data_IF_207828701792
#
_entry.id   IF_207828701792
#
_cell.length_a   1.000
_cell.length_b   1.000
_cell.length_c   1.000
_cell.angle_alpha   90.00
_cell.angle_beta   90.00
_cell.angle_gamma   90.00
#
_symmetry.space_group_name_H-M   'P 1'
#
loop_
_entity.id
_entity.type
_entity.pdbx_description
1 polymer ?
#
# COMPACT_ATOMS: atom_id res chain seq x y z
N UNK A 1 -18.46 80.72 30.89
CA UNK A 1 -18.39 78.99 31.32
C UNK A 1 -18.19 78.08 30.10
N UNK A 2 -17.22 77.18 29.68
CA UNK A 2 -17.18 77.11 28.28
C UNK A 2 -17.82 75.41 28.54
N UNK A 3 -18.88 75.42 27.84
CA UNK A 3 -19.44 73.93 27.72
C UNK A 3 -18.71 73.34 26.83
N UNK A 4 -18.41 71.90 27.28
CA UNK A 4 -17.73 71.27 26.50
C UNK A 4 -18.48 69.54 26.17
N UNK A 5 -18.89 69.65 24.93
CA UNK A 5 -19.75 68.63 24.54
C UNK A 5 -18.87 67.26 24.03
N UNK A 6 -18.77 66.45 24.71
CA UNK A 6 -18.35 65.25 24.30
C UNK A 6 -18.82 64.00 23.56
N UNK A 7 -19.37 64.22 22.63
CA UNK A 7 -19.60 63.27 21.59
C UNK A 7 -18.95 62.13 21.73
N UNK A 8 -20.00 60.89 22.23
CA UNK A 8 -19.36 59.53 22.66
C UNK A 8 -19.31 59.08 21.24
N UNK A 9 -17.67 58.55 20.46
CA UNK A 9 -17.80 57.64 19.27
C UNK A 9 -17.77 56.04 19.74
N UNK A 10 -19.09 55.43 19.48
CA UNK A 10 -18.96 54.17 18.95
C UNK A 10 -18.08 53.66 18.46
N UNK A 11 -16.65 53.23 18.94
CA UNK A 11 -16.21 52.18 18.36
C UNK A 11 -16.91 51.25 18.24
N UNK A 12 -16.98 51.22 16.39
CA UNK A 12 -17.65 49.48 16.44
C UNK A 12 -15.81 48.44 16.33
N UNK A 13 -16.39 47.34 17.32
CA UNK A 13 -15.45 46.20 17.31
C UNK A 13 -16.11 45.76 16.11
N UNK A 14 -15.80 45.56 15.00
CA UNK A 14 -15.36 44.44 14.37
C UNK A 14 -14.58 43.20 14.53
N UNK A 15 -16.07 42.45 15.46
CA UNK A 15 -15.52 41.18 15.69
C UNK A 15 -15.21 40.43 14.32
N UNK A 16 -13.99 40.52 13.41
CA UNK A 16 -13.39 39.36 12.66
C UNK A 16 -14.24 38.05 12.96
N UNK A 17 -15.15 37.79 12.64
CA UNK A 17 -15.69 36.41 12.24
C UNK A 17 -14.64 35.52 11.95
N UNK A 18 -14.24 34.72 13.19
CA UNK A 18 -13.30 33.70 12.49
C UNK A 18 -13.81 33.00 11.53
N UNK A 19 -12.85 32.51 10.18
CA UNK A 19 -13.11 32.37 9.24
C UNK A 19 -13.77 30.71 9.19
N UNK A 20 -14.61 30.58 8.56
CA UNK A 20 -15.12 29.04 8.43
C UNK A 20 -14.87 28.07 8.65
N UNK A 21 -14.34 27.02 9.42
CA UNK A 21 -14.19 25.94 9.09
C UNK A 21 -14.84 24.59 9.14
N UNK A 22 -14.99 23.84 8.12
CA UNK A 22 -15.45 22.23 8.03
C UNK A 22 -13.95 21.49 8.01
N UNK A 23 -14.47 20.18 8.69
CA UNK A 23 -13.95 19.30 9.05
C UNK A 23 -14.37 18.17 8.52
N UNK A 24 -13.49 17.00 7.80
CA UNK A 24 -13.94 16.01 7.73
C UNK A 24 -13.79 14.80 8.53
N UNK A 25 -13.76 14.10 9.37
CA UNK A 25 -13.49 12.89 10.13
C UNK A 25 -14.00 11.59 9.14
N UNK A 26 -12.80 10.94 9.00
CA UNK A 26 -12.73 9.77 8.69
C UNK A 26 -12.55 8.81 9.30
N UNK A 27 -12.41 8.44 10.51
CA UNK A 27 -12.34 7.61 11.76
C UNK A 27 -13.12 6.68 11.79
N UNK A 28 -14.68 7.26 11.53
CA UNK A 28 -15.77 6.90 11.49
C UNK A 28 -16.38 5.20 11.34
N UNK A 29 -17.84 5.05 11.27
CA UNK A 29 -17.99 3.78 10.67
C UNK A 29 -18.11 4.06 8.64
N UNK A 30 -18.61 5.48 9.16
CA UNK A 30 -19.43 5.75 7.52
C UNK A 30 -18.50 7.25 6.98
N UNK A 31 -18.75 7.20 5.77
CA UNK A 31 -18.07 8.81 5.68
C UNK A 31 -19.25 9.92 5.94
N UNK A 32 -18.14 11.17 6.28
CA UNK A 32 -18.56 11.99 7.07
C UNK A 32 -19.55 12.64 6.21
N UNK A 33 -20.94 13.06 6.66
CA UNK A 33 -21.74 14.10 5.65
C UNK A 33 -20.75 15.48 4.62
N UNK A 34 -22.00 15.12 3.62
CA UNK A 34 -20.73 15.92 2.67
C UNK A 34 -19.70 15.35 2.01
N UNK A 35 -18.97 14.66 2.00
CA UNK A 35 -18.07 13.33 0.98
C UNK A 35 -18.77 12.74 -0.05
N UNK A 36 -18.53 12.56 -0.85
CA UNK A 36 -18.88 11.57 -1.75
C UNK A 36 -17.66 10.73 -2.18
N UNK A 37 -17.86 9.39 -3.01
CA UNK A 37 -16.63 8.85 -3.08
C UNK A 37 -17.33 7.64 -4.23
N UNK A 38 -16.60 7.77 -5.60
CA UNK A 38 -16.68 6.91 -6.55
C UNK A 38 -15.67 5.66 -6.61
N UNK A 39 -15.76 4.63 -6.96
CA UNK A 39 -14.67 3.86 -8.04
C UNK A 39 -15.37 2.77 -8.68
N UNK A 40 -14.93 2.70 -9.46
CA UNK A 40 -15.69 1.44 -10.55
C UNK A 40 -14.68 0.13 -10.38
N UNK A 41 -15.26 -0.41 -9.23
CA UNK A 41 -14.41 -1.93 -9.36
C UNK A 41 -14.67 -2.37 -7.66
N UNK A 42 -14.33 -3.43 -7.33
CA UNK A 42 -14.10 -3.96 -5.71
C UNK A 42 -12.56 -3.29 -5.56
N UNK A 43 -12.13 -3.76 -4.74
CA UNK A 43 -11.01 -3.01 -3.91
C UNK A 43 -10.59 -3.77 -2.13
N UNK A 44 -9.69 -3.60 -1.85
CA UNK A 44 -9.43 -4.43 -0.78
C UNK A 44 -8.84 -3.58 -0.11
N UNK A 45 -8.82 -3.68 1.33
CA UNK A 45 -8.39 -2.84 2.67
C UNK A 45 -7.80 -3.40 4.09
N UNK A 46 -7.10 -3.56 5.02
CA UNK A 46 -6.92 -3.58 6.10
C UNK A 46 -8.28 -3.52 6.74
N UNK A 47 -9.05 -4.46 8.07
CA UNK A 47 -9.49 -4.69 8.69
C UNK A 47 -9.04 -4.02 10.05
N UNK A 48 -9.84 -3.85 11.28
CA UNK A 48 -8.70 -3.79 12.63
C UNK A 48 -8.04 -4.38 13.41
N UNK A 49 -8.97 -5.62 12.83
CA UNK A 49 -8.45 -6.94 13.48
C UNK A 49 -6.77 -7.47 12.66
N UNK A 50 -6.53 -6.94 11.75
CA UNK A 50 -5.54 -6.95 10.63
C UNK A 50 -6.01 -8.17 9.45
N UNK A 51 -6.84 -8.37 8.92
CA UNK A 51 -7.29 -9.38 8.01
C UNK A 51 -8.14 -7.86 6.93
N UNK A 52 -7.53 -8.79 5.49
CA UNK A 52 -7.58 -8.45 4.60
C UNK A 52 -9.38 -8.45 4.33
N UNK A 53 -9.91 -7.23 4.24
CA UNK A 53 -11.39 -6.98 3.75
C UNK A 53 -12.14 -6.69 2.30
N UNK A 54 -12.89 -7.16 1.76
CA UNK A 54 -13.69 -7.15 0.41
C UNK A 54 -14.34 -5.80 0.44
N UNK A 55 -14.42 -4.71 -0.16
CA UNK A 55 -15.15 -3.80 -0.20
C UNK A 55 -15.89 -3.65 -1.93
N UNK A 56 -16.98 -3.27 -1.81
CA UNK A 56 -17.79 -3.69 -3.10
C UNK A 56 -17.66 -2.16 -4.17
N UNK A 57 -18.01 -2.08 -4.91
CA UNK A 57 -17.93 -1.53 -6.17
C UNK A 57 -18.35 0.09 -5.34
N UNK A 58 -18.02 1.15 -5.23
CA UNK A 58 -18.52 2.42 -5.03
C UNK A 58 -18.01 2.29 -3.39
N UNK A 59 -18.08 1.35 -2.97
CA UNK A 59 -17.96 1.25 -1.29
C UNK A 59 -16.31 2.36 -0.82
N UNK A 60 -16.74 3.18 -0.01
CA UNK A 60 -15.99 3.44 0.67
C UNK A 60 -14.65 2.93 1.51
N UNK A 61 -13.41 2.82 1.30
CA UNK A 61 -12.35 2.02 1.87
C UNK A 61 -11.53 2.54 3.23
N UNK A 62 -12.67 2.28 4.25
CA UNK A 62 -12.34 2.89 5.76
C UNK A 62 -11.63 1.61 6.24
N UNK A 63 -10.40 1.47 6.20
CA UNK A 63 -9.29 0.64 6.59
C UNK A 63 -8.34 0.83 7.47
N UNK A 64 -7.98 0.11 8.06
CA UNK A 64 -6.63 0.51 8.91
C UNK A 64 -5.47 0.17 8.38
N UNK A 65 -4.38 0.74 9.10
CA UNK A 65 -3.30 0.58 8.32
C UNK A 65 -2.88 -0.68 8.99
N UNK A 66 -2.21 -1.62 8.26
CA UNK A 66 -1.68 -3.08 8.58
C UNK A 66 -0.11 -2.90 9.32
N UNK A 67 0.47 -1.34 9.43
CA UNK A 67 1.70 -1.17 9.79
C UNK A 67 1.09 -0.84 11.54
N UNK A 68 0.18 0.08 11.88
CA UNK A 68 -0.48 1.10 12.47
C UNK A 68 -2.19 0.52 13.01
N UNK A 69 -2.13 -0.80 13.30
CA UNK A 69 -3.55 -1.30 13.57
C UNK A 69 -4.30 -0.33 14.80
N UNK A 70 -3.01 0.30 15.48
CA UNK A 70 -3.60 0.91 17.16
C UNK A 70 -4.17 2.38 16.45
N UNK A 71 -3.48 2.42 15.61
CA UNK A 71 -4.56 4.38 14.94
C UNK A 71 -5.16 4.22 14.43
N UNK A 72 -6.00 3.11 14.28
CA UNK A 72 -7.34 3.26 13.94
C UNK A 72 -7.91 3.22 12.37
N UNK A 73 -8.95 3.40 12.22
CA UNK A 73 -9.43 3.57 10.62
C UNK A 73 -9.57 4.92 10.03
N UNK A 74 -9.12 5.02 8.60
CA UNK A 74 -9.63 6.21 7.88
C UNK A 74 -9.57 5.33 6.18
N UNK A 75 -10.43 6.90 5.60
CA UNK A 75 -10.79 6.88 4.57
C UNK A 75 -9.13 6.39 3.36
N UNK A 76 -8.83 5.01 2.72
CA UNK A 76 -7.94 4.79 2.07
C UNK A 76 -8.65 5.07 0.51
N UNK A 77 -7.45 6.09 -0.41
CA UNK A 77 -7.27 6.98 -1.34
C UNK A 77 -6.50 6.62 -2.38
N UNK A 78 -6.36 5.61 -3.47
CA UNK A 78 -5.63 4.89 -4.13
C UNK A 78 -5.51 5.32 -5.80
N UNK A 79 -4.54 5.58 -6.63
CA UNK A 79 -4.96 5.70 -7.78
C UNK A 79 -5.72 4.24 -8.52
N UNK A 80 -5.71 4.20 -9.49
CA UNK A 80 -5.77 3.36 -10.63
C UNK A 80 -4.53 2.33 -10.59
N UNK A 81 -4.92 1.07 -10.43
CA UNK A 81 -3.81 0.31 -10.36
C UNK A 81 -3.84 -1.44 -11.39
N UNK A 82 -3.27 -2.29 -11.73
CA UNK A 82 -3.16 -3.52 -11.78
C UNK A 82 -1.95 -3.98 -11.65
N UNK A 83 -2.66 -4.94 -10.93
CA UNK A 83 -1.82 -6.38 -10.63
C UNK A 83 -0.99 -7.46 -11.73
N UNK A 84 -0.08 -6.98 -12.23
CA UNK A 84 0.28 -8.04 -13.12
C UNK A 84 0.72 -9.24 -13.31
N UNK A 85 0.72 -10.16 -12.11
CA UNK A 85 0.87 -10.93 -11.96
C UNK A 85 -0.76 -11.85 -11.44
N UNK A 86 -0.98 -13.14 -12.81
CA UNK A 86 -2.04 -13.67 -12.12
C UNK A 86 -1.53 -14.56 -11.18
N UNK A 87 -2.46 -15.39 -10.89
CA UNK A 87 -2.57 -16.27 -9.21
C UNK A 87 -1.42 -15.69 -8.29
N UNK A 88 -1.63 -14.20 -7.97
CA UNK A 88 -1.38 -13.77 -6.92
C UNK A 88 -1.71 -14.23 -5.56
N UNK A 89 -2.65 -15.34 -5.23
CA UNK A 89 -2.58 -16.40 -4.23
C UNK A 89 -1.58 -17.36 -4.42
N UNK A 90 -0.76 -18.24 -3.52
CA UNK A 90 0.61 -18.79 -3.67
C UNK A 90 -0.33 -20.36 -3.84
N UNK A 91 -0.01 -20.73 -4.41
CA UNK A 91 -0.31 -22.22 -5.08
C UNK A 91 0.59 -23.01 -5.66
N UNK A 92 0.86 -24.12 -5.67
CA UNK A 92 2.01 -24.72 -6.41
C UNK A 92 2.12 -25.01 -7.65
N UNK A 93 0.36 -25.55 -7.95
CA UNK A 93 0.17 -25.65 -9.38
C UNK A 93 0.46 -24.96 -10.56
N UNK A 94 0.35 -23.25 -9.50
CA UNK A 94 0.54 -22.46 -10.84
C UNK A 94 1.60 -21.33 -10.93
N UNK A 95 2.39 -21.73 -9.72
CA UNK A 95 3.72 -21.26 -9.66
C UNK A 95 5.16 -21.90 -9.95
N UNK A 96 6.17 -21.76 -10.36
CA UNK A 96 7.44 -22.38 -10.93
C UNK A 96 8.35 -22.74 -10.06
N UNK A 97 8.55 -23.84 -9.59
CA UNK A 97 9.84 -24.01 -8.59
C UNK A 97 11.30 -24.26 -9.18
N UNK A 98 12.40 -23.19 -8.48
CA UNK A 98 13.82 -23.47 -8.76
C UNK A 98 14.82 -23.82 -7.65
N UNK A 99 15.24 -25.16 -7.60
CA UNK A 99 15.78 -25.91 -6.32
C UNK A 99 14.94 -25.64 -5.33
N UNK A 100 13.68 -25.98 -5.60
CA UNK A 100 12.72 -26.08 -4.39
C UNK A 100 11.96 -26.78 -4.69
N UNK A 101 11.14 -27.81 -3.26
CA UNK A 101 9.74 -28.47 -3.46
C UNK A 101 8.47 -27.45 -2.80
N UNK A 102 7.31 -27.15 -3.07
CA UNK A 102 6.29 -26.69 -3.18
C UNK A 102 4.89 -27.47 -2.05
N UNK A 103 4.87 -27.26 -0.94
CA UNK A 103 3.11 -27.63 -0.51
C UNK A 103 2.31 -26.82 -0.01
N UNK A 104 1.30 -27.07 -0.74
CA UNK A 104 -0.14 -25.94 -0.44
C UNK A 104 -0.56 -26.34 1.01
N UNK A 105 -0.38 -25.24 1.59
CA UNK A 105 -1.24 -25.17 2.99
C UNK A 105 -2.83 -24.88 3.14
N UNK A 106 -3.14 -25.21 4.30
CA UNK A 106 -4.66 -24.91 4.08
C UNK A 106 -4.78 -23.97 5.68
N UNK A 107 -4.05 -22.17 5.41
CA UNK A 107 -3.83 -21.58 6.49
C UNK A 107 -4.95 -20.48 5.93
N UNK A 108 -5.11 -19.83 6.64
CA UNK A 108 -6.44 -18.79 6.96
C UNK A 108 -5.82 -17.27 7.22
N UNK A 109 -4.36 -16.73 6.27
CA UNK A 109 -3.58 -15.94 7.13
C UNK A 109 -3.71 -14.94 6.54
N UNK A 110 -4.57 -13.56 7.47
CA UNK A 110 -5.13 -12.62 7.08
C UNK A 110 -6.75 -12.60 6.65
N UNK A 111 -7.37 -13.55 6.91
CA UNK A 111 -8.58 -14.17 6.51
C UNK A 111 -8.94 -14.31 5.52
N UNK A 112 -7.71 -14.96 4.60
CA UNK A 112 -7.38 -15.27 3.31
C UNK A 112 -6.71 -16.13 2.58
N UNK A 113 -5.50 -16.25 2.83
CA UNK A 113 -4.56 -16.56 2.21
C UNK A 113 -4.29 -18.13 2.77
N UNK A 114 -4.53 -19.27 1.81
CA UNK A 114 -4.34 -20.91 2.32
C UNK A 114 -2.64 -20.79 2.50
N UNK A 115 -1.27 -20.20 1.49
CA UNK A 115 -0.27 -20.31 1.54
C UNK A 115 0.43 -21.42 0.57
N UNK A 116 1.38 -21.76 0.18
CA UNK A 116 2.12 -22.67 0.14
C UNK A 116 3.70 -22.53 1.17
N UNK A 117 4.06 -23.48 1.69
CA UNK A 117 5.29 -23.97 1.95
C UNK A 117 6.61 -24.06 1.01
N UNK A 118 8.04 -23.40 1.17
CA UNK A 118 8.76 -23.63 0.05
C UNK A 118 10.05 -24.43 0.85
N UNK A 119 10.31 -25.02 0.56
CA UNK A 119 11.77 -26.61 0.99
C UNK A 119 12.41 -25.94 0.21
N UNK A 120 13.60 -25.96 0.60
CA UNK A 120 14.68 -26.01 -0.41
C UNK A 120 15.06 -27.51 -1.01
N UNK A 121 15.60 -27.83 -1.95
CA UNK A 121 15.44 -29.20 -2.14
C UNK A 121 17.07 -29.33 -1.92
N UNK A 122 18.03 -28.49 -2.26
CA UNK A 122 19.64 -28.96 -2.36
C UNK A 122 20.34 -28.68 -0.88
N UNK A 123 21.84 -28.97 -1.14
CA UNK A 123 22.48 -28.62 -0.01
C UNK A 123 23.71 -27.81 -0.27
N UNK A 124 23.58 -27.18 -1.51
CA UNK A 124 24.71 -26.72 -1.86
C UNK A 124 24.23 -25.47 -2.52
N UNK A 125 23.20 -24.74 -2.30
CA UNK A 125 22.92 -23.29 -3.11
C UNK A 125 22.24 -22.66 -2.16
N UNK A 126 22.01 -21.45 -2.33
CA UNK A 126 21.52 -20.56 -1.61
C UNK A 126 20.25 -19.97 -1.84
N UNK A 127 19.54 -20.33 -2.63
CA UNK A 127 18.70 -19.87 -4.37
C UNK A 127 17.66 -20.89 -4.61
N UNK A 128 17.06 -21.20 -3.47
CA UNK A 128 15.83 -21.99 -3.48
C UNK A 128 14.82 -21.57 -3.53
N UNK A 129 13.94 -21.32 -4.92
CA UNK A 129 12.61 -20.63 -4.97
C UNK A 129 11.46 -21.22 -5.45
N UNK A 130 10.15 -20.64 -5.29
CA UNK A 130 9.32 -20.47 -6.46
C UNK A 130 8.79 -19.58 -6.80
N UNK A 131 8.51 -18.79 -7.96
CA UNK A 131 8.87 -18.28 -8.67
C UNK A 131 7.48 -17.59 -9.47
N UNK A 132 7.23 -16.69 -9.66
CA UNK A 132 5.83 -15.57 -10.71
C UNK A 132 6.75 -15.12 -11.75
N UNK A 133 6.33 -14.93 -13.17
CA UNK A 133 6.65 -14.11 -14.34
C UNK A 133 6.10 -12.96 -14.31
N UNK A 134 6.62 -12.21 -14.88
CA UNK A 134 6.25 -10.57 -15.22
C UNK A 134 6.65 -9.80 -16.42
N UNK A 135 6.01 -9.69 -17.60
CA UNK A 135 7.14 -8.48 -18.48
C UNK A 135 7.33 -6.64 -17.60
N UNK A 136 7.98 -6.47 -17.78
CA UNK A 136 8.44 -5.32 -16.99
C UNK A 136 9.84 -4.36 -18.31
N UNK A 137 9.27 -3.41 -18.38
CA UNK A 137 9.76 -2.11 -19.32
C UNK A 137 10.99 -1.34 -18.31
N UNK A 138 12.17 -1.28 -19.27
CA UNK A 138 13.40 -0.73 -18.61
C UNK A 138 13.01 0.61 -18.32
N UNK A 139 13.44 0.95 -17.17
CA UNK A 139 13.57 2.33 -16.28
C UNK A 139 12.16 2.40 -16.07
N UNK A 140 11.19 1.81 -15.80
CA UNK A 140 9.76 2.06 -15.29
C UNK A 140 9.87 1.49 -14.41
N UNK A 141 9.81 1.98 -13.36
CA UNK A 141 9.65 1.59 -11.76
C UNK A 141 8.32 0.64 -11.49
N UNK A 142 8.50 -0.05 -11.11
CA UNK A 142 7.32 -1.25 -10.33
C UNK A 142 7.46 -1.48 -8.84
N UNK A 143 6.13 -1.88 -8.32
CA UNK A 143 6.61 -1.90 -6.59
C UNK A 143 6.12 -3.85 -6.35
N UNK A 144 6.60 -4.40 -5.96
CA UNK A 144 6.23 -5.71 -5.79
C UNK A 144 5.81 -5.51 -3.93
N UNK A 145 4.82 -6.48 -3.73
CA UNK A 145 4.13 -6.50 -2.82
C UNK A 145 4.06 -7.84 -2.17
N UNK A 146 4.67 -8.80 -1.27
CA UNK A 146 4.66 -9.98 -1.31
C UNK A 146 4.24 -10.07 0.42
N UNK A 147 3.32 -10.97 0.43
CA UNK A 147 2.53 -11.46 2.19
C UNK A 147 3.33 -12.92 2.34
N UNK A 148 4.57 -13.27 3.15
CA UNK A 148 5.18 -14.32 3.68
C UNK A 148 4.89 -14.45 5.18
N UNK A 149 5.36 -15.87 5.52
CA UNK A 149 5.98 -16.06 6.78
C UNK A 149 6.63 -16.86 6.80
N UNK A 150 7.63 -15.96 8.41
CA UNK A 150 8.93 -16.94 8.27
C UNK A 150 8.83 -18.43 8.91
N UNK A 151 9.84 -19.58 7.95
CA UNK A 151 9.79 -20.99 8.49
C UNK A 151 10.94 -21.08 8.92
N UNK A 152 11.31 -22.72 8.83
CA UNK A 152 12.43 -23.08 10.42
C UNK A 152 13.80 -22.63 9.09
N UNK A 153 13.93 -22.20 8.31
CA UNK A 153 14.98 -21.19 7.78
C UNK A 153 15.39 -20.01 8.34
N UNK A 154 14.73 -19.34 8.98
CA UNK A 154 14.78 -17.97 9.59
C UNK A 154 15.19 -16.57 9.23
N UNK A 155 15.67 -17.21 7.76
CA UNK A 155 16.76 -16.63 6.62
C UNK A 155 15.83 -16.48 5.19
N UNK A 156 15.22 -15.25 4.20
CA UNK A 156 14.85 -15.54 3.04
C UNK A 156 15.62 -14.94 1.78
N UNK A 157 14.77 -14.98 0.88
CA UNK A 157 15.62 -14.31 -0.44
C UNK A 157 14.33 -14.04 -1.53
N UNK A 158 14.40 -12.79 -1.91
CA UNK A 158 13.22 -12.43 -2.97
C UNK A 158 14.15 -11.57 -4.03
N UNK A 159 13.91 -12.34 -4.90
CA UNK A 159 14.75 -12.17 -6.24
C UNK A 159 13.64 -11.89 -7.46
N UNK A 160 14.68 -10.31 -7.66
CA UNK A 160 14.18 -10.21 -9.59
C UNK A 160 15.23 -10.77 -9.99
N UNK A 161 15.02 -11.61 -11.07
CA UNK A 161 16.09 -12.25 -11.98
C UNK A 161 15.01 -12.25 -13.60
N UNK A 162 16.45 -11.39 -14.33
CA UNK A 162 15.89 -11.46 -15.84
C UNK A 162 15.91 -12.80 -16.65
N UNK A 163 14.79 -12.76 -16.84
CA UNK A 163 14.95 -13.87 -17.76
C UNK A 163 15.35 -13.41 -19.66
N UNK A 164 16.05 -14.14 -20.29
CA UNK A 164 16.99 -15.23 -19.86
C UNK A 164 18.33 -15.12 -19.73
N UNK A 165 18.86 -13.64 -19.48
CA UNK A 165 20.12 -13.08 -19.18
C UNK A 165 20.62 -14.14 -18.23
N UNK A 166 19.82 -14.29 -16.70
CA UNK A 166 20.19 -14.46 -15.96
C UNK A 166 20.25 -13.49 -14.63
N UNK A 167 20.76 -12.24 -14.77
CA UNK A 167 21.31 -11.30 -14.17
C UNK A 167 19.97 -11.04 -12.98
N UNK A 168 20.53 -10.87 -11.78
CA UNK A 168 19.78 -10.63 -10.70
C UNK A 168 19.92 -9.40 -9.58
N UNK A 169 18.75 -8.91 -9.13
CA UNK A 169 18.65 -8.18 -8.04
C UNK A 169 17.66 -8.63 -6.97
N UNK A 170 18.41 -8.76 -5.77
CA UNK A 170 17.70 -9.67 -4.72
C UNK A 170 17.85 -8.75 -3.31
N UNK A 171 16.36 -9.19 -2.72
CA UNK A 171 16.42 -8.82 -1.07
C UNK A 171 16.72 -9.88 -0.18
N UNK A 172 17.59 -10.11 0.58
CA UNK A 172 17.77 -11.25 1.31
C UNK A 172 18.45 -11.48 2.70
N UNK A 173 18.80 -12.01 3.71
CA UNK A 173 18.67 -12.64 4.78
C UNK A 173 18.12 -12.84 5.97
N UNK A 174 18.11 -12.58 7.07
CA UNK A 174 17.47 -12.71 7.96
C UNK A 174 15.89 -11.99 7.76
N UNK A 175 15.22 -13.08 8.16
CA UNK A 175 13.80 -12.02 7.89
C UNK A 175 13.16 -11.16 8.97
N UNK A 176 13.19 -10.10 8.58
CA UNK A 176 12.83 -8.83 9.52
C UNK A 176 13.68 -8.21 9.16
N UNK A 177 14.84 -8.45 8.85
CA UNK A 177 16.64 -7.42 8.25
C UNK A 177 17.18 -8.26 7.23
N UNK A 178 16.57 -7.99 6.37
CA UNK A 178 17.04 -8.27 4.68
C UNK A 178 17.63 -7.05 4.27
N UNK A 179 18.68 -7.39 3.25
CA UNK A 179 19.34 -6.59 3.09
C UNK A 179 19.44 -6.87 1.17
N UNK A 180 19.76 -5.20 0.47
CA UNK A 180 19.61 -5.28 -1.21
C UNK A 180 21.19 -6.34 -1.05
N UNK A 181 21.31 -7.43 -2.12
CA UNK A 181 21.94 -7.80 -2.83
C UNK A 181 22.36 -8.03 -4.17
N UNK A 182 22.86 -7.94 -5.01
CA UNK A 182 23.19 -8.03 -6.28
C UNK A 182 22.01 -6.56 -7.26
N UNK A 183 22.62 -5.91 -7.63
CA UNK A 183 21.53 -5.17 -8.79
C UNK A 183 21.48 -5.43 -10.29
N UNK A 184 22.00 -5.99 -10.70
CA UNK A 184 22.51 -6.50 -12.57
C UNK A 184 20.89 -6.08 -13.01
N UNK A 185 19.80 -7.07 -12.71
CA UNK A 185 18.54 -6.90 -13.06
C UNK A 185 18.01 -5.67 -13.10
N UNK A 186 18.46 -4.63 -12.29
CA UNK A 186 17.99 -3.31 -11.95
C UNK A 186 17.94 -2.90 -10.46
N UNK A 187 18.03 -1.93 -10.30
CA UNK A 187 17.76 -1.43 -8.68
C UNK A 187 16.78 -1.78 -8.02
N UNK A 188 16.61 -2.27 -6.96
CA UNK A 188 16.04 -2.22 -5.62
C UNK A 188 16.35 -1.14 -4.82
N UNK A 189 14.90 0.20 -5.01
CA UNK A 189 14.41 1.28 -4.08
C UNK A 189 14.09 1.28 -3.09
N UNK A 190 12.97 0.04 -2.88
CA UNK A 190 12.17 0.01 -1.41
C UNK A 190 13.06 -0.87 -1.06
N UNK A 191 13.19 -1.19 0.18
CA UNK A 191 13.08 -2.39 1.04
C UNK A 191 11.82 -2.34 2.35
N UNK A 192 11.20 -2.65 2.27
CA UNK A 192 10.15 -2.28 3.49
C UNK A 192 10.08 -3.75 4.07
N UNK A 193 9.77 -4.07 5.17
CA UNK A 193 9.42 -5.65 6.03
C UNK A 193 9.12 -5.24 7.01
N UNK A 194 7.68 -5.59 6.79
CA UNK A 194 7.32 -5.00 8.09
C UNK A 194 6.49 -6.46 8.99
N UNK A 195 6.49 -6.61 10.31
CA UNK A 195 5.56 -7.69 10.82
C UNK A 195 4.33 -6.96 10.84
N UNK A 196 3.11 -7.69 10.52
CA UNK A 196 1.52 -7.15 10.69
C UNK A 196 1.14 -7.80 12.02
N UNK A 197 -0.50 -7.10 12.31
CA UNK A 197 -0.79 -6.90 13.44
C UNK A 197 -1.35 -8.70 13.79
N UNK A 198 -0.96 -10.09 13.19
CA UNK A 198 -1.52 -10.55 13.58
C UNK A 198 -0.10 -11.39 13.84
N UNK A 199 0.99 -10.61 14.22
CA UNK A 199 2.20 -11.24 15.08
C UNK A 199 2.94 -12.70 13.95
N UNK A 200 2.77 -13.04 13.09
CA UNK A 200 3.09 -14.06 12.24
C UNK A 200 3.35 -13.38 10.53
N UNK A 201 2.23 -12.68 10.39
CA UNK A 201 2.53 -12.24 8.52
C UNK A 201 3.47 -11.30 8.52
N UNK A 202 4.27 -11.56 7.37
CA UNK A 202 5.30 -10.50 7.31
C UNK A 202 4.43 -9.77 6.00
N UNK A 203 4.67 -8.09 5.81
CA UNK A 203 4.39 -7.24 4.47
C UNK A 203 5.52 -7.04 3.73
N UNK A 204 6.43 -7.48 3.00
CA UNK A 204 7.38 -7.29 2.00
C UNK A 204 7.07 -6.24 0.90
N UNK A 205 8.35 -4.89 1.20
CA UNK A 205 7.38 -3.88 -0.65
C UNK A 205 9.00 -3.87 -1.34
N UNK A 206 9.07 -4.25 -2.32
CA UNK A 206 10.04 -4.34 -3.17
C UNK A 206 9.75 -3.16 -3.74
N UNK A 207 10.13 -2.12 -4.37
CA UNK A 207 10.47 -1.07 -5.16
C UNK A 207 11.84 -1.40 -6.48
N UNK A 208 11.46 -1.87 -7.28
CA UNK A 208 12.11 -2.37 -8.49
C UNK A 208 12.61 -1.36 -9.77
N UNK A 209 13.43 -1.18 -10.27
CA UNK A 209 13.67 -0.28 -11.59
C UNK A 209 14.30 -1.74 -12.50
N UNK A 210 13.68 -1.68 -13.07
CA UNK A 210 14.54 -2.79 -14.05
C UNK A 210 15.56 -2.24 -15.17
N UNK A 211 16.71 -2.56 -15.04
CA UNK A 211 17.63 -2.39 -16.39
C UNK A 211 17.29 -2.59 -17.47
N UNK A 212 16.32 -3.68 -18.12
CA UNK A 212 15.92 -4.12 -19.42
C UNK A 212 14.68 -4.27 -19.54
N UNK A 213 14.08 -4.07 -20.43
CA UNK A 213 12.63 -4.33 -21.19
C UNK A 213 12.70 -5.88 -21.46
N UNK A 214 12.33 -6.66 -20.33
CA UNK A 214 11.91 -8.50 -20.44
C UNK A 214 11.38 -9.00 -19.72
N UNK A 215 11.05 -10.22 -20.00
CA UNK A 215 10.67 -10.85 -18.81
C UNK A 215 11.55 -11.22 -17.63
N UNK A 216 11.08 -10.86 -16.76
CA UNK A 216 11.65 -11.20 -15.16
C UNK A 216 10.26 -12.00 -14.58
N UNK A 217 11.77 -12.81 -13.69
CA UNK A 217 10.70 -13.88 -12.08
C UNK A 217 10.63 -13.18 -11.22
N UNK A 218 9.79 -13.03 -10.16
CA UNK A 218 9.70 -12.60 -8.66
C UNK A 218 9.89 -13.97 -8.12
N UNK A 219 10.78 -14.65 -7.86
CA UNK A 219 11.27 -15.91 -7.20
C UNK A 219 11.71 -15.24 -5.35
N UNK A 220 11.09 -16.34 -5.08
CA UNK A 220 10.77 -16.74 -3.36
C UNK A 220 10.89 -17.59 -2.72
N UNK A 221 11.97 -17.66 -1.57
CA UNK A 221 12.32 -18.92 -0.73
C UNK A 221 13.62 -19.13 0.13
N UNK A 222 13.87 -19.41 1.02
CA UNK A 222 14.61 -19.69 2.14
C UNK A 222 16.36 -19.36 1.49
N UNK A 223 16.47 -18.62 2.41
CA UNK A 223 18.13 -18.24 2.03
C UNK A 223 19.24 -19.03 2.34
N UNK A 224 19.61 -20.16 2.05
CA UNK A 224 19.78 -21.38 3.17
C UNK A 224 20.66 -22.45 1.84
N UNK A 225 21.48 -22.74 2.52
CA UNK A 225 22.57 -24.15 1.88
C UNK A 225 21.92 -25.57 2.32
N UNK A 226 20.73 -25.67 3.60
CA UNK A 226 20.23 -26.51 4.22
C UNK A 226 19.24 -27.08 3.76
N UNK A 227 19.03 -28.23 3.20
CA UNK A 227 17.57 -29.05 2.30
C UNK A 227 16.54 -29.46 3.63
N UNK A 228 15.58 -28.91 3.34
CA UNK A 228 14.29 -29.05 4.47
C UNK A 228 14.26 -28.07 4.38
N UNK A 229 14.91 -26.98 4.57
CA UNK A 229 14.43 -25.60 5.60
C UNK A 229 13.64 -24.93 4.51
N UNK A 230 12.80 -24.13 5.22
CA UNK A 230 11.65 -23.39 4.72
C UNK A 230 11.22 -22.16 4.97
N UNK A 231 10.44 -21.56 4.28
CA UNK A 231 9.42 -20.07 4.55
C UNK A 231 8.01 -20.51 3.66
N UNK A 232 7.24 -19.68 4.15
CA UNK A 232 5.67 -19.65 3.74
C UNK A 232 5.17 -18.75 2.51
N UNK A 233 5.05 -18.07 1.57
CA UNK A 233 4.87 -17.08 0.92
C UNK A 233 2.82 -17.49 0.69
N UNK A 234 2.28 -16.44 0.95
CA UNK A 234 0.99 -16.31 1.21
C UNK A 234 0.15 -15.89 -0.38
N UNK A 235 0.82 -15.01 -0.77
CA UNK A 235 0.69 -14.23 -2.03
C UNK A 235 1.46 -13.15 -2.15
N UNK A 236 1.28 -12.85 -3.61
CA UNK A 236 2.11 -11.55 -4.22
C UNK A 236 1.46 -10.63 -5.34
N UNK A 237 2.00 -9.54 -5.34
CA UNK A 237 1.55 -8.22 -6.07
C UNK A 237 2.61 -7.81 -6.89
N UNK A 238 2.50 -7.12 -8.16
CA UNK A 238 3.82 -6.19 -8.60
C UNK A 238 2.81 -5.24 -9.85
N UNK A 239 2.95 -4.17 -9.16
CA UNK A 239 2.28 -2.72 -9.99
C UNK A 239 3.11 -1.70 -10.02
N UNK A 240 3.08 -1.13 -11.63
CA UNK A 240 3.70 -0.04 -12.22
C UNK A 240 3.61 1.00 -11.26
N UNK A 241 4.18 1.68 -11.10
CA UNK A 241 5.04 3.08 -10.17
C UNK A 241 5.68 3.10 -9.32
N UNK A 242 6.05 3.93 -8.56
CA UNK A 242 6.89 4.21 -7.20
C UNK A 242 6.30 3.81 -5.77
N UNK A 243 4.57 3.21 -5.56
CA UNK A 243 4.33 2.75 -4.24
C UNK A 243 3.31 1.60 -4.64
N UNK A 244 3.49 0.84 -3.28
CA UNK A 244 2.18 0.10 -3.29
C UNK A 244 0.92 0.07 -2.94
N UNK A 245 0.28 -0.39 -3.43
CA UNK A 245 -1.31 0.10 -3.27
C UNK A 245 -1.80 -1.39 -2.08
N UNK A 246 -2.90 -1.28 -2.20
CA UNK A 246 -3.73 -2.32 -1.53
C UNK A 246 -3.91 -3.82 -2.56
N UNK A 247 -3.99 -4.65 -1.96
CA UNK A 247 -4.19 -6.21 -2.70
C UNK A 247 -5.04 -5.84 -3.34
N UNK A 248 -4.68 -6.36 -4.89
CA UNK A 248 -5.69 -6.76 -5.75
C UNK A 248 -5.54 -8.21 -6.10
N UNK A 249 -6.70 -8.88 -5.84
CA UNK A 249 -6.22 -10.25 -6.23
C UNK A 249 -6.63 -10.93 -7.75
N UNK A 250 -6.00 -11.66 -8.25
CA UNK A 250 -6.10 -12.13 -9.65
C UNK A 250 -6.17 -13.70 -9.48
N UNK A 251 -6.87 -14.15 -10.36
CA UNK A 251 -6.95 -15.50 -10.85
C UNK A 251 -6.24 -15.49 -12.08
N UNK A 252 -7.08 -15.92 -13.13
CA UNK A 252 -6.49 -16.69 -14.01
C UNK A 252 -6.08 -15.30 -15.49
N UNK A 253 -6.27 -14.30 -14.35
CA UNK A 253 -6.56 -13.20 -15.21
C UNK A 253 -6.09 -11.73 -14.13
N UNK A 254 -5.24 -11.05 -15.12
CA UNK A 254 -4.64 -9.52 -14.80
C UNK A 254 -6.18 -8.92 -14.11
N UNK A 255 -6.25 -8.20 -12.84
CA UNK A 255 -7.32 -7.58 -12.78
C UNK A 255 -6.78 -6.25 -12.54
N UNK A 256 -7.05 -4.98 -12.55
CA UNK A 256 -7.30 -3.66 -12.55
C UNK A 256 -8.63 -3.30 -11.36
N UNK A 257 -7.65 -2.32 -10.28
CA UNK A 257 -8.41 -1.74 -9.72
C UNK A 257 -8.34 -0.13 -9.97
N UNK A 258 -9.77 0.47 -10.16
CA UNK A 258 -9.88 1.74 -10.46
C UNK A 258 -9.36 2.35 -9.41
N UNK A 259 -9.57 3.45 -9.59
CA UNK A 259 -8.69 4.80 -8.72
C UNK A 259 -9.93 5.49 -7.85
N UNK A 260 -10.00 6.15 -6.61
CA UNK A 260 -10.52 6.62 -6.03
C UNK A 260 -10.75 8.01 -6.72
N UNK A 261 -11.65 8.67 -6.41
CA UNK A 261 -12.63 9.66 -6.88
C UNK A 261 -13.65 10.61 -6.26
N UNK A 262 -12.71 11.39 -5.03
CA UNK A 262 -13.34 12.21 -3.59
C UNK A 262 -13.95 13.16 -4.35
N UNK A 263 -15.03 14.02 -4.02
CA UNK A 263 -16.00 14.75 -3.97
C UNK A 263 -16.59 15.44 -2.46
N UNK A 264 -16.40 16.40 -2.68
CA UNK A 264 -17.02 17.21 -1.21
C UNK A 264 -18.10 18.38 -1.67
N UNK A 265 -18.92 18.82 -0.51
CA UNK A 265 -19.94 19.92 -0.34
C UNK A 265 -19.26 20.71 -0.15
N UNK A 266 -18.51 21.53 -0.35
CA UNK A 266 -17.41 22.61 -0.21
C UNK A 266 -18.06 23.60 -1.63
N UNK A 267 -18.53 24.53 -1.02
CA UNK A 267 -18.97 25.37 -2.58
C UNK A 267 -17.04 26.08 -2.81
N UNK A 268 -17.33 26.37 -3.93
CA UNK A 268 -16.13 26.78 -4.82
C UNK A 268 -15.56 27.97 -4.23
N UNK A 269 -13.92 28.54 -4.26
CA UNK A 269 -13.49 29.15 -3.03
C UNK A 269 -12.50 29.05 -3.08
N UNK A 270 -11.67 29.83 -2.41
CA UNK A 270 -9.95 29.72 -2.26
C UNK A 270 -9.98 29.13 -0.70
N UNK A 271 -9.48 27.95 -0.01
CA UNK A 271 -8.95 27.02 1.11
C UNK A 271 -7.86 27.28 1.68
N UNK A 272 -7.74 27.46 2.78
CA UNK A 272 -6.37 26.67 3.18
C UNK A 272 -7.23 25.25 3.90
N UNK A 273 -6.12 24.02 3.60
CA UNK A 273 -6.73 22.94 4.15
C UNK A 273 -5.23 22.20 5.32
N UNK A 274 -6.20 21.03 6.08
CA UNK A 274 -5.42 20.42 7.16
C UNK A 274 -5.46 19.08 6.58
N UNK A 275 -4.77 18.13 5.83
CA UNK A 275 -5.03 16.93 5.79
C UNK A 275 -4.83 15.73 6.87
N UNK A 276 -4.70 15.17 7.68
CA UNK A 276 -4.53 14.19 8.72
C UNK A 276 -4.15 13.35 8.31
N UNK A 277 -2.88 12.27 7.81
CA UNK A 277 -2.74 10.59 7.67
C UNK A 277 -2.99 10.46 9.26
N UNK A 278 -3.69 8.57 9.15
CA UNK A 278 -3.79 7.87 9.65
C UNK A 278 -2.16 7.56 10.22
N UNK A 279 -2.11 7.45 11.56
CA UNK A 279 -0.54 7.51 12.13
C UNK A 279 0.08 9.04 12.57
N UNK A 280 -1.09 9.96 12.06
CA UNK A 280 -0.31 11.49 12.68
C UNK A 280 0.46 12.15 11.98
N UNK A 281 0.68 11.94 11.01
CA UNK A 281 1.07 12.58 9.62
C UNK A 281 0.25 14.12 8.54
N UNK A 282 0.97 14.78 8.97
CA UNK A 282 0.15 16.45 8.45
C UNK A 282 0.53 16.73 7.11
N UNK A 283 -0.38 17.12 6.56
CA UNK A 283 -0.05 18.31 5.28
C UNK A 283 -0.84 19.17 5.25
N UNK A 284 -0.36 20.53 5.18
CA UNK A 284 -0.94 21.72 5.17
C UNK A 284 -0.96 22.36 3.77
N UNK A 285 -1.97 22.70 3.18
CA UNK A 285 -2.22 23.38 2.06
C UNK A 285 -2.68 24.61 1.92
N UNK A 286 -2.38 26.09 1.34
CA UNK A 286 -2.73 27.62 1.51
C UNK A 286 -3.10 27.85 0.54
N UNK A 287 -4.27 28.54 0.52
CA UNK A 287 -4.47 29.18 -0.96
C UNK A 287 -5.22 28.37 -2.28
N UNK A 288 -5.60 27.10 -2.02
CA UNK A 288 -6.28 26.56 -2.60
C UNK A 288 -7.45 26.57 -3.47
N UNK A 289 -7.38 26.85 -4.68
CA UNK A 289 -8.72 27.22 -5.63
C UNK A 289 -9.59 25.45 -5.49
N UNK A 290 -10.75 25.70 -5.09
CA UNK A 290 -11.38 24.28 -5.26
C UNK A 290 -12.85 25.14 -6.53
N UNK A 291 -13.27 23.92 -7.13
CA UNK A 291 -14.33 24.05 -7.61
C UNK A 291 -15.70 23.47 -6.48
N UNK A 292 -16.51 24.22 -6.80
CA UNK A 292 -17.84 23.28 -6.15
C UNK A 292 -17.87 21.90 -6.29
N UNK A 293 -17.62 20.94 -5.50
CA UNK A 293 -17.23 19.65 -5.74
C UNK A 293 -16.29 19.38 -5.08
N UNK A 294 -15.46 20.37 -5.57
CA UNK A 294 -13.85 19.56 -5.55
C UNK A 294 -13.06 19.09 -4.02
N UNK A 295 -11.61 18.54 -4.71
CA UNK A 295 -11.14 17.94 -3.52
C UNK A 295 -9.45 18.07 -4.02
N UNK A 296 -8.50 18.46 -2.99
CA UNK A 296 -7.21 18.63 -3.30
C UNK A 296 -6.59 17.27 -3.40
N UNK A 297 -5.45 17.27 -4.14
CA UNK A 297 -4.30 16.36 -4.25
C UNK A 297 -3.39 16.50 -3.00
N UNK A 298 -3.92 15.45 -2.37
CA UNK A 298 -3.10 15.35 -0.92
C UNK A 298 -2.15 14.27 -0.78
N UNK A 299 -1.05 14.45 -0.38
CA UNK A 299 -0.17 13.66 0.00
C UNK A 299 -0.22 12.21 0.31
N UNK A 300 -0.98 11.91 1.68
CA UNK A 300 -1.02 10.65 2.09
C UNK A 300 -2.15 10.66 1.16
N UNK A 301 -2.47 9.14 1.43
CA UNK A 301 -3.77 8.30 0.49
C UNK A 301 -4.16 7.58 1.86
N UNK A 302 -3.89 7.58 3.09
CA UNK A 302 -5.05 7.45 3.97
C UNK A 302 -4.70 8.41 4.84
N UNK A 303 -6.51 9.17 4.87
CA UNK A 303 -6.45 10.09 5.39
C UNK A 303 -7.91 9.70 6.92
N UNK A 304 -7.08 10.08 7.80
CA UNK A 304 -7.95 9.94 9.27
C UNK A 304 -9.15 11.04 9.07
N UNK A 305 -8.15 12.34 9.06
CA UNK A 305 -8.75 13.67 8.97
C UNK A 305 -8.52 14.72 7.90
N UNK A 306 -9.66 15.64 7.52
CA UNK A 306 -9.25 16.96 6.71
C UNK A 306 -9.64 18.14 6.86
N UNK A 307 -9.47 19.30 7.33
CA UNK A 307 -9.84 20.30 7.81
C UNK A 307 -10.01 21.57 6.39
N UNK A 308 -10.40 22.06 6.22
CA UNK A 308 -10.58 23.52 5.23
C UNK A 308 -11.56 24.22 5.93
N UNK A 309 -10.35 25.75 5.82
CA UNK A 309 -11.27 27.28 6.31
C UNK A 309 -10.70 27.82 5.32
N UNK A 310 -12.19 28.69 4.94
CA UNK A 310 -12.36 29.59 3.54
C UNK A 310 -10.79 30.82 3.63
N UNK A 311 -10.30 30.80 3.13
CA UNK A 311 -9.33 31.99 2.85
C UNK A 311 -9.82 33.39 2.25
#
# INVERSE_FOLDING_TARGET
>A
MLCLEITPMTQAIFARRAPATTVYDFTGAALPPGIGLTRASTGTGFGPTGTILSFASGAPRLSADPALPAAGKGLLVEPSRTNLFTYSEGNASTWSNTSAVTTNLALNALGRFAGIQIAALNNNQNWNRTRKFVDLTAAQPCVATVFYRAGTSGKGLFMFKQEPSGSTSEAQGSIGSLAVSGTSAGSISILSDILLGDGLTRRLRLGFTPAITSTHSLGIGPFTTVSGETIVVLGVQIETGSFATSYIPTTASAVMRAAEAISSSLSAGTYNAVATAVGGGIQTLSGIALAAGGWPVLGSRHLARVEFTRA
#
